data_IF_683424727642
#
_entry.id   IF_683424727642
#
_cell.length_a   1.000
_cell.length_b   1.000
_cell.length_c   1.000
_cell.angle_alpha   90.00
_cell.angle_beta   90.00
_cell.angle_gamma   90.00
#
_symmetry.space_group_name_H-M   'P 1'
#
loop_
_entity.id
_entity.type
_entity.pdbx_description
1 polymer ?
#
# COMPACT_ATOMS: atom_id res chain seq x y z
N UNK A 1 0.61 19.46 -7.42
CA UNK A 1 0.63 18.89 -5.79
C UNK A 1 0.67 18.08 -5.86
N UNK A 2 0.17 16.58 -6.66
CA UNK A 2 0.60 15.22 -6.03
C UNK A 2 2.12 14.86 -6.65
N UNK A 3 3.05 15.49 -7.25
CA UNK A 3 4.01 14.94 -8.27
C UNK A 3 5.07 15.44 -6.67
N UNK A 4 5.00 16.84 -6.51
CA UNK A 4 5.99 17.10 -4.98
C UNK A 4 5.24 16.31 -3.81
N UNK A 5 4.18 16.06 -3.44
CA UNK A 5 3.86 14.96 -2.48
C UNK A 5 4.82 13.25 -2.68
N UNK A 6 4.60 12.98 -4.33
CA UNK A 6 5.04 11.78 -4.56
C UNK A 6 6.49 11.95 -4.13
N UNK A 7 7.43 12.86 -4.58
CA UNK A 7 8.77 13.01 -4.17
C UNK A 7 9.58 13.13 -2.81
N UNK A 8 8.44 13.77 -2.17
CA UNK A 8 8.54 14.07 -0.52
C UNK A 8 8.34 12.81 0.00
N UNK A 9 7.39 11.53 -0.20
CA UNK A 9 7.10 10.13 0.25
C UNK A 9 8.08 9.15 -0.59
N UNK A 10 8.76 9.59 -1.44
CA UNK A 10 9.89 8.69 -1.73
C UNK A 10 11.23 8.78 -0.93
N UNK A 11 11.48 10.22 -0.59
CA UNK A 11 12.91 9.98 0.38
C UNK A 11 12.40 10.15 2.10
N UNK A 12 11.53 10.23 2.02
CA UNK A 12 10.81 9.98 4.08
C UNK A 12 10.96 8.76 3.74
N UNK A 13 9.96 8.07 2.90
CA UNK A 13 10.04 6.43 2.90
C UNK A 13 11.26 5.77 2.74
N UNK A 14 12.44 6.41 2.28
CA UNK A 14 13.60 5.52 2.18
C UNK A 14 14.63 5.75 3.56
N UNK A 15 13.76 6.61 4.80
CA UNK A 15 14.54 6.53 5.69
C UNK A 15 15.01 5.64 6.28
N UNK A 16 16.54 4.84 7.02
CA UNK A 16 16.68 4.02 7.56
C UNK A 16 15.94 3.93 8.93
N UNK A 17 15.46 5.27 9.92
CA UNK A 17 14.94 4.43 10.98
C UNK A 17 13.56 4.72 11.13
N UNK A 18 13.13 5.47 9.80
CA UNK A 18 11.37 5.25 9.84
C UNK A 18 11.64 4.06 9.25
N UNK A 19 12.06 2.73 8.37
CA UNK A 19 11.82 1.56 8.18
C UNK A 19 12.15 0.47 9.20
N UNK A 20 13.10 1.05 10.18
CA UNK A 20 13.22 0.22 11.64
C UNK A 20 11.77 0.69 12.77
N UNK A 21 11.59 2.07 12.51
CA UNK A 21 10.61 2.20 13.29
C UNK A 21 9.33 0.95 13.12
N UNK A 22 9.10 1.31 11.78
CA UNK A 22 7.63 0.33 11.25
C UNK A 22 8.07 -0.95 11.27
N UNK A 23 8.88 -1.60 10.95
CA UNK A 23 9.47 -2.69 10.91
C UNK A 23 8.92 -3.45 12.27
N UNK A 24 9.50 -2.58 13.46
CA UNK A 24 9.13 -2.83 15.05
C UNK A 24 7.94 -3.03 15.20
N UNK A 25 6.57 -2.45 14.05
CA UNK A 25 4.85 -2.73 14.54
C UNK A 25 4.92 -3.95 13.50
N UNK A 26 5.39 -4.54 12.84
CA UNK A 26 4.80 -5.64 11.92
C UNK A 26 4.90 -4.80 11.08
N UNK A 27 5.00 -3.70 10.37
CA UNK A 27 5.05 -3.27 8.75
C UNK A 27 6.29 -2.76 8.01
N UNK A 28 5.61 -3.69 6.67
CA UNK A 28 6.98 -3.31 5.71
C UNK A 28 6.58 -2.32 4.98
N UNK A 29 7.85 -1.59 4.77
CA UNK A 29 7.88 -0.07 4.20
C UNK A 29 8.24 -0.14 2.71
N UNK A 30 7.08 0.16 1.97
CA UNK A 30 7.90 0.27 0.48
C UNK A 30 7.33 1.13 -0.16
N UNK A 31 8.27 2.13 -1.31
CA UNK A 31 7.45 2.93 -1.50
C UNK A 31 6.96 2.52 -3.60
N UNK A 32 5.66 3.22 -3.60
CA UNK A 32 5.34 3.15 -5.07
C UNK A 32 5.12 4.43 -5.56
N UNK A 33 5.23 4.38 -7.10
CA UNK A 33 4.19 5.65 -7.53
C UNK A 33 2.93 5.83 -7.51
N UNK A 34 2.24 6.89 -7.73
CA UNK A 34 1.14 7.25 -7.72
C UNK A 34 0.46 6.08 -8.50
N UNK A 35 1.03 5.74 -9.86
CA UNK A 35 0.22 4.71 -10.67
C UNK A 35 0.50 3.57 -10.33
N UNK A 36 1.76 3.02 -10.19
CA UNK A 36 2.05 2.04 -9.36
C UNK A 36 1.21 1.15 -8.31
N UNK A 37 0.87 2.84 -7.37
CA UNK A 37 -0.18 2.51 -6.39
C UNK A 37 -1.60 1.87 -6.61
N UNK A 38 -2.38 2.97 -7.78
CA UNK A 38 -3.14 2.21 -8.21
C UNK A 38 -3.56 1.26 -9.30
N UNK A 39 -2.75 0.57 -9.49
CA UNK A 39 -2.76 -0.42 -10.29
C UNK A 39 -2.81 -2.08 -8.84
N UNK A 40 -2.35 -1.66 -7.86
CA UNK A 40 -2.19 -2.45 -6.71
C UNK A 40 -3.38 -2.21 -6.41
N UNK A 41 -4.29 -1.00 -5.90
CA UNK A 41 -5.68 -1.06 -5.43
C UNK A 41 -6.43 -1.80 -6.26
N UNK A 42 -6.65 -1.37 -7.94
CA UNK A 42 -7.29 -1.75 -8.80
C UNK A 42 -7.14 -3.89 -8.19
N UNK A 43 -5.91 -4.45 -8.46
CA UNK A 43 -5.42 -5.67 -8.59
C UNK A 43 -6.28 -6.18 -6.62
N UNK A 44 -5.92 -5.79 -5.89
CA UNK A 44 -6.39 -6.13 -4.73
C UNK A 44 -7.39 -6.14 -4.51
N UNK A 45 -8.33 -5.01 -5.30
CA UNK A 45 -10.10 -4.92 -5.15
C UNK A 45 -10.48 -5.87 -6.02
N UNK A 46 -9.96 -6.32 -7.22
CA UNK A 46 -10.74 -7.47 -7.82
C UNK A 46 -10.24 -9.31 -7.46
N UNK A 47 -9.02 -9.48 -6.65
CA UNK A 47 -8.76 -10.41 -5.74
C UNK A 47 -9.86 -10.58 -5.05
N UNK A 48 -10.16 -9.44 -3.85
CA UNK A 48 -10.60 -10.25 -2.39
C UNK A 48 -12.04 -9.65 -3.12
N UNK A 49 -12.85 -8.95 -3.94
CA UNK A 49 -14.26 -9.19 -4.28
C UNK A 49 -14.19 -10.73 -4.75
N UNK A 50 -13.26 -11.34 -5.74
CA UNK A 50 -13.29 -12.86 -5.97
C UNK A 50 -13.26 -13.34 -4.40
N UNK A 51 -12.30 -13.42 -3.99
CA UNK A 51 -12.16 -13.98 -2.75
C UNK A 51 -14.01 -13.94 -2.07
N UNK A 52 -14.36 -13.08 -1.62
CA UNK A 52 -15.70 -12.67 -0.84
C UNK A 52 -16.26 -13.63 -1.72
N UNK A 53 -16.91 -13.29 -2.79
CA UNK A 53 -17.97 -13.85 -3.43
C UNK A 53 -17.71 -15.97 -3.51
N UNK A 54 -16.36 -16.25 -3.49
CA UNK A 54 -16.23 -17.92 -4.06
C UNK A 54 -16.42 -18.34 -2.49
N UNK A 55 -16.20 -17.58 -1.41
CA UNK A 55 -16.17 -17.98 0.26
C UNK A 55 -17.34 -17.99 0.78
N UNK A 56 -18.22 -17.03 0.08
CA UNK A 56 -19.71 -16.78 0.58
C UNK A 56 -19.36 -15.91 1.95
N UNK A 57 -18.38 -14.74 1.70
CA UNK A 57 -18.32 -14.25 2.97
C UNK A 57 -19.51 -13.06 2.86
N UNK A 58 -20.33 -12.56 3.89
CA UNK A 58 -21.27 -11.82 4.01
C UNK A 58 -20.42 -10.24 4.99
N UNK A 59 -20.95 -9.36 4.92
CA UNK A 59 -20.60 -8.22 5.23
C UNK A 59 -21.37 -8.19 6.98
N UNK A 60 -20.97 -7.76 7.94
CA UNK A 60 -21.44 -7.87 9.12
C UNK A 60 -22.33 -6.45 9.33
#
# INVERSE_FOLDING_TARGET
MVAKLSATLETVLAEPELKARLAKQGAELRYATAQALGETINEEHRYWAGVVKTANIKPQ
#
